data_IF_175337700251
#
_entry.id   IF_175337700251
#
_cell.length_a   1.000
_cell.length_b   1.000
_cell.length_c   1.000
_cell.angle_alpha   90.00
_cell.angle_beta   90.00
_cell.angle_gamma   90.00
#
_symmetry.space_group_name_H-M   'P 1'
#
loop_
_entity.id
_entity.type
_entity.pdbx_description
1 polymer ?
#
# COMPACT_ATOMS: atom_id res chain seq x y z
N UNK A 1 -5.18 -8.23 24.90
CA UNK A 1 -5.45 -7.36 23.85
C UNK A 1 -4.09 -7.01 22.73
N UNK A 2 -2.88 -7.11 23.41
CA UNK A 2 -1.77 -6.99 22.64
C UNK A 2 -1.89 -8.04 21.35
N UNK A 3 -1.92 -9.64 21.76
CA UNK A 3 -2.00 -9.80 20.57
C UNK A 3 -2.68 -10.65 19.87
N UNK A 4 -4.19 -10.37 20.39
CA UNK A 4 -5.20 -10.20 19.63
C UNK A 4 -5.25 -9.11 18.28
N UNK A 5 -4.37 -7.87 18.72
CA UNK A 5 -4.16 -7.08 17.69
C UNK A 5 -3.72 -7.88 16.81
N UNK A 6 -2.42 -8.07 16.73
CA UNK A 6 -1.73 -8.59 16.02
C UNK A 6 -1.76 -9.66 15.53
N UNK A 7 -2.94 -10.82 15.75
CA UNK A 7 -3.24 -11.77 15.09
C UNK A 7 -4.28 -10.91 14.16
N UNK A 8 -5.09 -10.48 14.29
CA UNK A 8 -6.35 -9.53 13.58
C UNK A 8 -5.26 -8.70 11.96
N UNK A 9 -4.35 -8.17 13.07
CA UNK A 9 -3.38 -8.04 11.44
C UNK A 9 -2.43 -8.88 10.71
N UNK A 10 -2.02 -9.97 11.23
CA UNK A 10 -1.78 -11.05 10.21
C UNK A 10 -2.40 -11.38 9.13
N UNK A 11 -4.32 -11.40 9.81
CA UNK A 11 -5.05 -11.53 8.87
C UNK A 11 -5.34 -10.59 7.73
N UNK A 12 -5.22 -9.19 8.32
CA UNK A 12 -5.56 -8.08 7.55
C UNK A 12 -4.12 -7.98 6.23
N UNK A 13 -3.22 -8.66 6.42
CA UNK A 13 -1.88 -8.14 5.88
C UNK A 13 -2.26 -9.27 4.72
N UNK A 14 -3.01 -10.87 4.42
CA UNK A 14 -3.11 -11.90 3.81
C UNK A 14 -4.42 -11.38 2.56
N UNK A 15 -5.17 -10.37 3.50
CA UNK A 15 -6.23 -9.56 2.60
C UNK A 15 -5.88 -8.16 1.50
N UNK A 16 -4.63 -7.36 2.05
CA UNK A 16 -4.22 -6.79 1.67
C UNK A 16 -2.49 -6.79 1.24
N UNK A 17 -2.48 -7.44 0.09
CA UNK A 17 -0.79 -8.35 -0.01
C UNK A 17 0.07 -6.92 -1.07
N UNK A 18 -0.63 -5.84 -1.27
CA UNK A 18 -0.04 -4.89 -1.94
C UNK A 18 0.57 -3.06 -1.51
N UNK A 19 1.69 -3.72 -1.65
CA UNK A 19 2.74 -2.38 -0.61
C UNK A 19 2.06 -0.89 -0.65
N UNK A 20 1.46 -0.45 -2.52
CA UNK A 20 0.57 0.70 -2.09
C UNK A 20 -0.38 1.24 -2.15
N UNK A 21 -1.40 -0.09 -1.61
CA UNK A 21 -2.22 0.25 -1.49
C UNK A 21 -2.50 0.04 0.21
N UNK A 22 -1.72 -0.72 0.87
CA UNK A 22 -1.61 -0.80 2.36
C UNK A 22 -1.18 0.84 2.77
N UNK A 23 0.06 1.36 2.40
CA UNK A 23 0.53 3.08 1.77
C UNK A 23 -0.79 3.60 1.90
N UNK A 24 -1.14 3.57 0.69
CA UNK A 24 -2.29 4.07 0.68
C UNK A 24 -3.64 4.76 1.77
N UNK A 25 -3.86 3.42 1.98
CA UNK A 25 -4.96 3.02 3.08
C UNK A 25 -4.55 3.52 4.70
N UNK A 26 -3.23 3.08 4.63
CA UNK A 26 -2.38 3.54 6.39
C UNK A 26 -1.63 5.07 6.35
N UNK A 27 -1.60 5.53 5.14
CA UNK A 27 -0.97 6.77 5.28
C UNK A 27 0.24 7.05 5.33
N UNK A 28 0.60 5.82 4.99
CA UNK A 28 2.44 5.54 5.52
C UNK A 28 3.14 5.45 4.18
N UNK A 29 4.43 5.80 4.50
CA UNK A 29 5.07 6.17 2.98
C UNK A 29 5.57 4.39 2.60
N UNK A 30 5.28 4.45 1.18
CA UNK A 30 5.81 2.69 0.36
C UNK A 30 6.26 2.00 0.68
N UNK A 31 7.77 2.48 1.24
CA UNK A 31 8.58 2.24 1.71
C UNK A 31 8.50 0.98 3.33
N UNK A 32 7.95 1.60 4.09
CA UNK A 32 7.39 1.44 5.03
C UNK A 32 6.28 0.33 5.17
N UNK A 33 5.18 0.28 4.32
CA UNK A 33 4.48 -0.48 3.93
C UNK A 33 4.85 -1.86 3.22
N UNK A 34 5.96 -1.82 2.28
CA UNK A 34 6.26 -2.51 1.94
C UNK A 34 7.16 -4.18 2.92
N UNK A 35 8.25 -3.17 3.93
CA UNK A 35 8.73 -3.81 5.40
C UNK A 35 7.63 -4.21 6.00
N UNK A 36 6.36 -3.39 6.56
CA UNK A 36 5.08 -4.28 6.80
C UNK A 36 4.90 -4.95 6.68
N UNK A 37 4.58 -5.47 5.19
CA UNK A 37 4.43 -6.60 4.70
C UNK A 37 5.03 -7.42 4.42
N UNK A 38 6.51 -7.28 4.60
CA UNK A 38 7.39 -8.46 4.69
C UNK A 38 7.67 -8.59 5.48
N UNK A 39 7.47 -8.43 6.85
CA UNK A 39 7.38 -8.37 7.88
C UNK A 39 8.77 -8.45 8.54
N UNK A 40 9.28 -7.60 8.05
CA UNK A 40 10.62 -6.81 8.61
C UNK A 40 10.61 -5.85 9.70
N UNK A 41 9.29 -5.28 9.40
CA UNK A 41 8.77 -3.95 10.24
C UNK A 41 7.53 -4.00 11.33
N UNK A 42 7.81 -3.97 12.85
CA UNK A 42 6.21 -4.15 13.42
C UNK A 42 5.48 -3.43 13.63
N UNK A 43 4.08 -3.79 13.16
CA UNK A 43 2.92 -2.76 13.26
C UNK A 43 2.99 -2.32 14.38
N UNK A 44 2.12 -0.69 14.04
CA UNK A 44 1.62 -0.32 14.80
C UNK A 44 0.22 -0.24 15.30
N UNK A 45 -0.46 0.29 16.11
CA UNK A 45 -2.19 -0.10 16.84
C UNK A 45 -2.34 1.14 15.67
N UNK A 46 -2.13 2.11 15.30
CA UNK A 46 -2.02 3.40 14.50
C UNK A 46 -2.40 2.58 12.81
N UNK A 47 -1.94 1.80 12.68
CA UNK A 47 -1.83 1.26 11.26
C UNK A 47 -3.48 0.21 10.54
N UNK A 48 -3.27 -0.44 12.24
CA UNK A 48 -4.89 -1.27 11.82
C UNK A 48 -5.71 -0.31 12.18
N UNK A 49 -5.76 0.45 13.25
CA UNK A 49 -7.05 1.81 13.13
C UNK A 49 -6.80 2.46 11.80
N UNK A 50 -5.92 2.55 10.80
CA UNK A 50 -5.90 3.47 9.62
C UNK A 50 -7.10 2.65 8.22
N UNK A 51 -6.73 1.12 8.96
CA UNK A 51 -7.30 0.54 8.09
C UNK A 51 -8.86 0.61 8.04
N UNK A 52 -8.95 0.03 9.07
CA UNK A 52 -10.74 -0.14 9.96
C UNK A 52 -11.27 0.94 9.51
N UNK A 53 -10.64 2.31 9.94
CA UNK A 53 -11.16 3.59 9.45
C UNK A 53 -11.25 4.05 7.84
N UNK A 54 -10.59 3.62 6.99
CA UNK A 54 -10.80 3.30 5.67
C UNK A 54 -11.57 2.15 5.43
N UNK A 55 -11.76 1.00 6.21
CA UNK A 55 -12.98 0.11 5.51
C UNK A 55 -14.76 0.65 6.47
N UNK A 56 -14.56 1.77 7.13
CA UNK A 56 -15.66 2.15 8.01
C UNK A 56 -15.84 1.30 9.21
N UNK A 57 -14.84 0.52 9.30
CA UNK A 57 -15.24 -1.01 10.64
C UNK A 57 -14.77 -0.16 11.35
N UNK A 58 -15.84 -0.35 12.66
CA UNK A 58 -15.61 0.14 14.37
C UNK A 58 -14.18 -0.34 14.64
N UNK A 59 -13.47 0.52 15.33
CA UNK A 59 -12.64 0.55 15.73
C UNK A 59 -12.37 -0.69 16.84
N UNK A 60 -13.87 -0.55 17.63
CA UNK A 60 -13.99 -1.73 18.45
C UNK A 60 -14.01 -2.95 18.34
N UNK A 61 -14.31 -3.16 16.86
CA UNK A 61 -14.60 -4.61 16.09
C UNK A 61 -12.50 -5.07 16.66
N UNK A 62 -11.79 -3.99 15.96
CA UNK A 62 -10.45 -4.70 16.07
C UNK A 62 -10.22 -5.60 17.43
N UNK A 63 -10.92 -4.90 18.26
CA UNK A 63 -10.36 -5.19 20.13
C UNK A 63 -10.97 -7.01 19.90
N UNK A 64 -11.80 -7.29 19.32
CA UNK A 64 -11.97 -8.44 19.30
C UNK A 64 -11.56 -9.35 18.56
N UNK A 65 -11.11 -11.05 18.79
CA UNK A 65 -10.21 -11.87 17.80
C UNK A 65 -11.53 -12.00 16.92
N UNK A 66 -10.60 -11.79 15.62
CA UNK A 66 -11.14 -12.26 14.31
C UNK A 66 -10.93 -13.89 13.78
N UNK A 67 -12.60 -14.61 14.06
CA UNK A 67 -12.09 -16.03 14.51
C UNK A 67 -12.27 -16.36 12.70
N UNK A 68 -11.52 -17.66 12.33
CA UNK A 68 -11.41 -18.35 11.47
C UNK A 68 -9.89 -18.31 10.80
N UNK A 69 -10.01 -18.75 9.73
CA UNK A 69 -8.65 -18.56 8.90
C UNK A 69 -8.84 -17.93 7.41
N UNK A 70 -7.73 -17.61 6.33
CA UNK A 70 -7.79 -17.73 5.10
C UNK A 70 -6.92 -19.01 4.98
N UNK A 71 -7.56 -20.00 4.57
CA UNK A 71 -6.79 -20.91 4.65
C UNK A 71 -6.06 -20.90 2.85
N UNK A 72 -4.59 -21.38 3.18
CA UNK A 72 -4.47 -21.11 1.33
C UNK A 72 -4.98 -22.85 0.50
N UNK A 73 -5.76 -24.00 0.99
CA UNK A 73 -5.71 -25.02 1.07
C UNK A 73 -7.38 -25.32 0.83
N UNK A 74 -8.04 -23.91 1.05
CA UNK A 74 -9.44 -24.08 0.68
C UNK A 74 -10.33 -23.84 -0.44
N UNK A 75 -11.49 -24.18 -0.60
CA UNK A 75 -11.58 -24.33 -2.16
C UNK A 75 -11.77 -23.19 -2.90
N UNK A 76 -12.46 -22.16 -2.31
CA UNK A 76 -12.29 -20.92 -2.75
C UNK A 76 -11.57 -20.21 -3.12
N UNK A 77 -10.47 -20.52 -2.26
CA UNK A 77 -8.67 -19.93 -2.51
C UNK A 77 -8.64 -20.29 -3.93
N UNK A 78 -8.24 -21.60 -3.92
CA UNK A 78 -7.94 -22.51 -5.57
C UNK A 78 -8.83 -22.03 -6.82
N UNK A 79 -9.86 -22.07 -5.96
CA UNK A 79 -10.90 -21.12 -7.18
C UNK A 79 -10.21 -19.57 -7.60
N UNK A 80 -9.81 -18.93 -6.72
CA UNK A 80 -9.62 -17.45 -7.21
C UNK A 80 -7.80 -17.38 -7.50
N UNK A 81 -7.04 -18.48 -6.69
CA UNK A 81 -5.88 -18.79 -7.65
C UNK A 81 -5.71 -19.26 -9.48
N UNK A 82 -6.59 -20.28 -9.26
CA UNK A 82 -7.12 -20.82 -10.83
C UNK A 82 -7.60 -19.13 -11.87
N UNK A 83 -8.35 -18.64 -11.03
CA UNK A 83 -8.91 -17.47 -12.06
C UNK A 83 -7.95 -16.55 -12.59
N UNK A 84 -6.42 -16.19 -11.24
CA UNK A 84 -5.70 -15.29 -11.40
C UNK A 84 -4.83 -16.17 -12.37
N UNK A 85 -4.03 -17.32 -12.52
CA UNK A 85 -3.47 -18.02 -13.18
C UNK A 85 -4.38 -18.16 -14.85
N UNK A 86 -5.39 -18.61 -14.82
CA UNK A 86 -5.78 -18.87 -16.03
C UNK A 86 -5.83 -17.29 -17.06
N UNK A 87 -5.83 -15.77 -15.97
CA UNK A 87 -5.78 -14.88 -17.10
C UNK A 87 -4.33 -14.49 -16.89
N UNK A 88 -3.65 -15.18 -16.07
CA UNK A 88 -2.19 -14.10 -16.25
C UNK A 88 -1.51 -15.30 -17.54
N UNK A 89 -1.73 -16.76 -17.67
CA UNK A 89 -1.53 -17.27 -18.84
C UNK A 89 -1.61 -16.77 -20.32
N UNK A 90 -2.97 -16.33 -20.03
CA UNK A 90 -3.41 -15.10 -21.86
C UNK A 90 -2.34 -14.45 -22.29
N UNK A 91 -1.31 -14.09 -20.81
CA UNK A 91 -0.26 -13.13 -21.37
C UNK A 91 1.05 -14.10 -21.79
N UNK A 92 1.61 -14.86 -20.99
CA UNK A 92 2.27 -16.36 -21.34
C UNK A 92 3.70 -16.26 -19.87
N UNK A 93 3.64 -15.19 -19.30
CA UNK A 93 4.19 -14.90 -17.69
C UNK A 93 3.25 -13.54 -16.79
N UNK A 94 3.51 -13.71 -15.36
CA UNK A 94 3.21 -12.45 -14.66
C UNK A 94 4.27 -11.13 -15.23
N UNK A 95 5.42 -11.34 -16.05
CA UNK A 95 6.05 -10.08 -16.07
C UNK A 95 5.21 -9.44 -17.49
N UNK A 96 4.71 -10.30 -18.61
CA UNK A 96 4.08 -10.17 -19.60
C UNK A 96 2.70 -9.42 -18.96
N UNK A 97 2.37 -10.03 -18.00
CA UNK A 97 1.32 -9.72 -17.69
C UNK A 97 1.08 -8.00 -16.79
N UNK A 98 2.08 -7.83 -16.21
CA UNK A 98 2.12 -6.94 -15.20
C UNK A 98 3.00 -5.58 -16.40
N UNK A 99 3.79 -6.03 -17.59
CA UNK A 99 3.80 -5.14 -18.75
C UNK A 99 2.15 -4.66 -19.42
N UNK A 100 1.52 -5.37 -19.57
CA UNK A 100 0.33 -4.74 -20.16
C UNK A 100 -0.52 -4.04 -19.41
N UNK A 101 -0.27 -4.18 -18.03
CA UNK A 101 -1.56 -3.60 -16.99
C UNK A 101 -0.16 -3.18 -15.83
N UNK A 102 -0.33 -2.05 -16.13
CA UNK A 102 0.74 -0.99 -15.30
C UNK A 102 0.42 -0.74 -14.09
N UNK A 103 0.65 -1.71 -12.57
CA UNK A 103 -0.05 -1.46 -11.50
C UNK A 103 0.02 -2.73 -10.69
N UNK A 104 0.18 -4.03 -11.60
CA UNK A 104 0.04 -5.11 -10.85
C UNK A 104 0.87 -5.66 -10.09
N UNK A 105 2.02 -5.30 -10.30
CA UNK A 105 3.24 -5.05 -9.01
C UNK A 105 3.84 -6.76 -9.26
N UNK A 106 4.92 -6.67 -10.10
CA UNK A 106 5.71 -8.27 -10.72
C UNK A 106 5.91 -9.14 -9.15
N UNK A 107 6.44 -8.61 -8.38
CA UNK A 107 6.84 -9.84 -7.13
C UNK A 107 5.58 -10.20 -6.17
N UNK A 108 4.15 -9.21 -6.18
CA UNK A 108 2.98 -9.49 -5.56
C UNK A 108 2.29 -11.30 -6.55
N UNK A 109 2.25 -10.26 -7.64
CA UNK A 109 1.29 -10.88 -8.85
C UNK A 109 2.10 -12.51 -9.03
N UNK A 110 3.46 -12.79 -9.23
CA UNK A 110 4.24 -13.93 -8.69
C UNK A 110 4.50 -14.56 -7.78
N UNK A 111 4.45 -13.91 -6.76
CA UNK A 111 3.75 -14.34 -5.04
C UNK A 111 2.59 -15.14 -5.39
N UNK A 112 1.87 -14.70 -5.69
CA UNK A 112 0.02 -14.93 -5.29
C UNK A 112 -0.11 -15.65 -6.46
N UNK A 113 0.46 -15.92 -7.40
CA UNK A 113 0.44 -17.48 -8.35
C UNK A 113 1.34 -18.59 -8.23
N UNK A 114 1.51 -18.77 -6.84
CA UNK A 114 2.55 -19.98 -6.80
C UNK A 114 1.90 -20.71 -5.19
N UNK A 115 2.12 -22.03 -5.84
CA UNK A 115 0.59 -22.61 -4.88
C UNK A 115 1.22 -22.77 -3.11
N UNK A 116 0.18 -22.61 -2.30
CA UNK A 116 -0.10 -22.25 -1.59
C UNK A 116 -0.32 -20.79 -0.95
N UNK A 117 -0.04 -20.18 -1.69
CA UNK A 117 -0.54 -18.52 -1.72
C UNK A 117 -2.41 -18.30 -1.13
N UNK A 118 -1.96 -17.19 -0.23
CA UNK A 118 -3.74 -16.51 -0.19
C UNK A 118 -4.16 -15.86 -1.23
N UNK A 119 -4.82 -15.80 -1.97
CA UNK A 119 -5.30 -14.45 -2.99
C UNK A 119 -6.85 -14.61 -2.41
N UNK A 120 -6.97 -13.17 -1.93
CA UNK A 120 -7.86 -12.67 -1.41
C UNK A 120 -9.22 -12.22 -2.29
N UNK A 121 -10.26 -12.49 -1.99
CA UNK A 121 -11.49 -11.54 -2.82
C UNK A 121 -11.70 -10.65 -3.14
N UNK A 122 -11.37 -9.68 -2.34
CA UNK A 122 -10.73 -8.09 -2.60
C UNK A 122 -9.20 -8.30 -3.49
N UNK A 123 -8.62 -8.86 -3.46
CA UNK A 123 -7.56 -8.36 -4.40
C UNK A 123 -7.61 -8.96 -5.80
N UNK A 124 -8.98 -10.11 -5.88
CA UNK A 124 -9.56 -10.63 -7.30
C UNK A 124 -10.02 -9.40 -7.89
N UNK A 125 -11.09 -9.05 -6.97
CA UNK A 125 -11.94 -7.19 -7.56
C UNK A 125 -11.17 -6.36 -8.05
N UNK A 126 -9.94 -5.86 -7.18
CA UNK A 126 -9.08 -5.31 -7.81
C UNK A 126 -8.24 -4.94 -9.06
N UNK A 127 -7.93 -5.99 -9.02
CA UNK A 127 -7.40 -6.79 -10.36
C UNK A 127 -8.07 -6.70 -11.31
N UNK A 128 -9.57 -7.10 -11.50
CA UNK A 128 -10.64 -7.54 -12.09
C UNK A 128 -11.05 -5.71 -12.43
N UNK A 129 -11.08 -4.99 -11.77
CA UNK A 129 -11.26 -3.76 -11.92
C UNK A 129 -10.14 -3.01 -12.93
N UNK A 130 -9.11 -3.08 -12.22
CA UNK A 130 -8.16 -2.92 -13.09
C UNK A 130 -7.70 -3.14 -14.82
N UNK A 131 -7.70 -4.21 -14.99
CA UNK A 131 -7.40 -4.94 -15.86
C UNK A 131 -8.40 -4.72 -16.81
N UNK A 132 -9.81 -4.54 -16.43
CA UNK A 132 -11.02 -4.77 -17.04
C UNK A 132 -11.43 -6.51 -17.70
N UNK A 133 -10.51 -7.45 -16.51
CA UNK A 133 -10.75 -8.91 -16.72
C UNK A 133 -12.16 -9.21 -15.87
N UNK A 134 -12.75 -10.03 -16.59
CA UNK A 134 -14.37 -10.18 -16.18
C UNK A 134 -13.93 -11.31 -14.55
N UNK A 135 -14.32 -10.87 -13.65
CA UNK A 135 -14.36 -11.54 -12.33
C UNK A 135 -15.97 -12.20 -12.13
N UNK A 136 -15.78 -13.58 -12.16
CA UNK A 136 -17.36 -14.25 -11.92
C UNK A 136 -17.80 -14.01 -10.57
N UNK A 137 -19.36 -14.00 -10.36
CA UNK A 137 -19.31 -14.15 -8.95
C UNK A 137 -19.18 -15.28 -8.06
N UNK A 138 -18.85 -16.27 -8.51
CA UNK A 138 -18.63 -18.02 -8.33
C UNK A 138 -16.89 -17.59 -7.81
N UNK A 139 -16.21 -16.70 -8.37
CA UNK A 139 -14.97 -16.59 -7.81
C UNK A 139 -14.53 -15.42 -6.88
N UNK A 140 -15.54 -14.54 -7.15
CA UNK A 140 -15.97 -13.17 -5.71
C UNK A 140 -16.29 -13.67 -4.57
N UNK A 141 -17.38 -14.66 -4.58
CA UNK A 141 -17.79 -15.27 -3.42
C UNK A 141 -17.82 -16.57 -2.98
N UNK A 142 -16.53 -17.35 -3.36
CA UNK A 142 -15.66 -18.66 -3.46
C UNK A 142 -15.90 -19.21 -2.04
N UNK A 143 -16.14 -18.76 -0.56
CA UNK A 143 -15.96 -18.77 0.69
C UNK A 143 -17.04 -17.73 1.74
N UNK A 144 -18.35 -17.62 0.75
CA UNK A 144 -19.19 -17.28 1.50
C UNK A 144 -20.35 -17.68 1.73
N UNK A 145 -20.19 -19.29 1.39
CA UNK A 145 -21.00 -20.28 1.36
C UNK A 145 -21.42 -21.53 2.37
N UNK A 146 -20.01 -21.43 3.67
CA UNK A 146 -19.72 -22.98 4.11
C UNK A 146 -20.19 -22.06 5.44
N UNK A 147 -21.19 -21.92 6.22
CA UNK A 147 -22.06 -21.07 7.24
C UNK A 147 -23.25 -22.25 7.00
N UNK A 148 -23.42 -23.73 7.48
CA UNK A 148 -24.70 -24.21 7.49
C UNK A 148 -25.89 -24.08 7.83
N UNK A 149 -25.35 -22.71 8.91
CA UNK A 149 -27.07 -22.35 9.68
C UNK A 149 -26.98 -20.97 10.23
N UNK A 150 -27.18 -20.07 9.57
CA UNK A 150 -27.81 -18.78 9.44
C UNK A 150 -29.26 -17.98 8.08
N UNK A 151 -30.04 -18.76 8.70
CA UNK A 151 -30.87 -17.97 7.38
C UNK A 151 -30.73 -16.79 7.01
N UNK A 152 -30.45 -16.18 5.85
CA UNK A 152 -30.37 -14.84 5.80
C UNK A 152 -32.15 -14.08 6.15
N UNK A 153 -31.73 -13.70 7.46
CA UNK A 153 -32.72 -12.76 7.96
C UNK A 153 -33.03 -11.59 6.87
N UNK A 154 -34.06 -11.73 6.27
CA UNK A 154 -34.57 -10.95 5.46
C UNK A 154 -34.32 -9.03 6.24
N UNK A 155 -33.47 -8.67 5.52
CA UNK A 155 -33.28 -7.06 5.77
C UNK A 155 -34.84 -6.58 5.62
N UNK A 156 -35.33 -6.05 6.46
CA UNK A 156 -36.05 -4.99 6.24
C UNK A 156 -34.95 -3.48 5.72
N UNK A 157 -35.91 -3.31 4.69
CA UNK A 157 -35.67 -2.35 4.15
C UNK A 157 -35.19 -0.69 5.08
N UNK A 158 -34.13 -0.33 4.94
CA UNK A 158 -34.33 0.49 5.41
C UNK A 158 -33.91 1.91 4.40
N UNK A 159 -34.60 3.28 5.16
CA UNK A 159 -34.21 4.07 4.27
C UNK A 159 -33.12 4.50 3.71
N UNK A 160 -32.53 4.84 2.03
CA UNK A 160 -31.28 5.09 1.54
C UNK A 160 -30.06 5.50 2.10
N UNK A 161 -28.68 4.52 2.27
CA UNK A 161 -27.49 5.02 2.55
C UNK A 161 -27.10 4.61 4.11
N UNK A 162 -28.01 4.13 5.07
CA UNK A 162 -27.67 3.12 6.41
C UNK A 162 -28.21 1.65 5.90
N UNK A 163 -26.95 0.81 5.64
CA UNK A 163 -26.68 -0.50 6.01
C UNK A 163 -26.63 -0.91 6.99
N UNK A 164 -27.71 -1.50 7.31
CA UNK A 164 -27.84 -2.07 8.91
C UNK A 164 -26.36 -3.44 9.15
N UNK A 165 -25.43 -3.09 9.82
CA UNK A 165 -25.03 -3.42 10.25
C UNK A 165 -25.23 -4.91 10.73
N UNK A 166 -25.02 -5.97 10.55
CA UNK A 166 -25.51 -7.18 10.77
C UNK A 166 -25.41 -6.97 12.70
N UNK A 167 -26.48 -6.87 12.98
CA UNK A 167 -26.54 -6.67 14.69
C UNK A 167 -26.26 -8.12 15.15
N UNK A 168 -24.84 -8.21 15.34
CA UNK A 168 -23.36 -9.26 15.85
C UNK A 168 -23.92 -8.89 17.56
N UNK A 169 -24.85 -10.03 18.20
CA UNK A 169 -25.29 -9.69 19.35
C UNK A 169 -24.08 -10.33 20.07
N UNK A 170 -23.82 -9.33 21.18
CA UNK A 170 -22.79 -9.19 22.60
C UNK A 170 -21.84 -10.05 22.63
N UNK A 171 -21.47 -10.85 22.05
CA UNK A 171 -20.50 -11.59 22.14
C UNK A 171 -19.80 -12.45 20.96
N UNK A 172 -20.22 -12.66 19.69
CA UNK A 172 -19.81 -13.17 18.49
C UNK A 172 -18.46 -12.52 17.84
N UNK A 173 -17.53 -13.13 18.14
CA UNK A 173 -16.38 -12.98 17.25
C UNK A 173 -16.11 -12.96 15.90
N UNK A 174 -15.99 -11.78 15.03
CA UNK A 174 -16.54 -11.29 13.66
C UNK A 174 -15.56 -12.41 13.05
N UNK A 175 -15.67 -12.93 12.00
CA UNK A 175 -15.30 -14.06 10.90
C UNK A 175 -14.38 -13.80 10.34
N UNK A 176 -12.94 -14.08 10.14
CA UNK A 176 -12.18 -13.36 8.43
C UNK A 176 -13.34 -13.22 7.38
N UNK A 177 -14.16 -13.89 6.83
CA UNK A 177 -15.23 -13.99 6.46
C UNK A 177 -16.17 -12.46 5.93
N UNK A 178 -16.79 -12.33 7.80
CA UNK A 178 -17.53 -11.44 7.37
C UNK A 178 -16.50 -9.58 7.84
N UNK A 179 -15.15 -9.91 7.92
CA UNK A 179 -14.47 -8.74 7.76
C UNK A 179 -14.22 -8.89 6.22
N UNK A 180 -13.89 -9.89 5.49
CA UNK A 180 -13.82 -9.75 3.87
C UNK A 180 -15.33 -8.94 3.23
N UNK A 181 -16.61 -9.47 4.05
CA UNK A 181 -17.47 -9.27 3.18
C UNK A 181 -17.70 -7.51 3.90
N UNK A 182 -17.11 -6.86 4.58
CA UNK A 182 -17.36 -5.26 5.33
C UNK A 182 -16.51 -4.64 4.58
N UNK A 183 -15.54 -4.99 4.24
CA UNK A 183 -14.60 -4.60 3.27
C UNK A 183 -14.83 -4.00 2.02
N UNK A 184 -15.25 -5.15 1.57
CA UNK A 184 -16.23 -5.34 -0.21
C UNK A 184 -17.22 -4.47 0.12
N UNK A 185 -18.29 -4.54 0.78
CA UNK A 185 -19.46 -3.39 1.11
C UNK A 185 -19.32 -2.02 1.44
N UNK A 186 -18.23 -1.12 2.17
CA UNK A 186 -18.58 0.01 2.71
C UNK A 186 -17.69 0.81 2.15
N UNK A 187 -16.79 0.56 1.18
CA UNK A 187 -15.83 1.48 0.07
C UNK A 187 -15.93 1.26 -1.82
N UNK A 188 -16.26 0.05 -1.72
CA UNK A 188 -16.25 -0.19 -3.02
C UNK A 188 -17.56 0.12 -4.10
N UNK A 189 -18.51 0.03 -3.47
CA UNK A 189 -20.05 0.92 -3.46
C UNK A 189 -19.91 2.26 -3.64
N UNK A 190 -19.39 3.05 -3.36
CA UNK A 190 -19.61 4.26 -3.07
C UNK A 190 -18.46 5.70 -3.84
N UNK A 191 -17.77 5.33 -4.30
CA UNK A 191 -16.66 6.57 -4.50
C UNK A 191 -15.25 5.96 -4.82
N UNK A 192 -15.16 5.01 -5.79
CA UNK A 192 -13.67 4.72 -6.09
C UNK A 192 -13.72 4.40 -7.85
N UNK A 193 -12.89 5.11 -8.85
CA UNK A 193 -12.75 5.19 -10.03
C UNK A 193 -11.27 5.47 -10.32
N UNK A 194 -10.37 4.45 -9.32
CA UNK A 194 -9.25 3.92 -9.61
C UNK A 194 -8.74 2.89 -10.05
N UNK A 195 -8.30 2.93 -11.07
CA UNK A 195 -6.96 2.71 -11.81
C UNK A 195 -5.61 1.98 -10.91
N UNK A 196 -5.66 0.67 -10.38
CA UNK A 196 -4.27 1.04 -9.54
C UNK A 196 -3.61 1.69 -9.35
N UNK A 197 -3.06 2.28 -8.59
CA UNK A 197 -1.71 2.76 -8.65
C UNK A 197 -0.85 2.32 -9.23
N UNK A 198 -0.38 3.20 -10.74
CA UNK A 198 0.61 3.05 -11.34
C UNK A 198 1.82 3.02 -9.99
N UNK A 199 2.44 1.41 -10.38
CA UNK A 199 3.82 1.14 -9.35
C UNK A 199 4.52 2.35 -9.75
N UNK A 200 4.94 3.47 -8.87
CA UNK A 200 6.32 4.26 -8.83
C UNK A 200 7.09 3.26 -9.60
N UNK A 201 7.03 3.75 -10.50
CA UNK A 201 8.94 3.32 -11.62
C UNK A 201 9.50 4.04 -10.51
N UNK A 202 10.62 3.17 -9.98
CA UNK A 202 11.42 3.38 -9.49
C UNK A 202 12.13 4.94 -9.59
N UNK A 203 11.39 5.70 -8.51
CA UNK A 203 11.66 7.17 -8.31
C UNK A 203 12.81 7.02 -7.80
N UNK A 204 14.04 6.70 -8.16
CA UNK A 204 15.55 6.96 -7.36
C UNK A 204 15.38 8.14 -6.77
N UNK A 205 14.77 7.26 -4.96
CA UNK A 205 14.68 7.77 -4.11
C UNK A 205 15.22 9.47 -3.93
N UNK A 206 14.38 10.53 -4.37
CA UNK A 206 15.12 11.71 -4.47
C UNK A 206 16.39 12.56 -3.88
N UNK A 207 16.11 12.39 -2.50
CA UNK A 207 16.64 12.08 -1.32
C UNK A 207 16.43 11.21 -0.23
N UNK A 208 17.23 10.90 0.32
CA UNK A 208 16.98 9.80 1.64
C UNK A 208 15.98 10.57 2.64
N UNK A 209 15.32 9.61 3.31
CA UNK A 209 13.68 10.05 4.16
C UNK A 209 14.60 11.01 5.13
N UNK A 210 15.98 10.23 5.68
CA UNK A 210 16.38 10.93 7.01
C UNK A 210 16.93 12.26 6.87
N UNK A 211 17.61 12.58 5.23
CA UNK A 211 17.96 14.17 4.92
C UNK A 211 16.41 14.84 4.46
N UNK A 212 15.06 14.39 4.20
CA UNK A 212 14.36 14.86 3.46
C UNK A 212 13.16 15.33 4.76
N UNK A 213 13.23 15.14 5.62
CA UNK A 213 12.35 15.25 6.92
C UNK A 213 13.52 15.91 7.96
N UNK A 214 14.42 16.54 7.68
CA UNK A 214 15.06 16.94 8.97
C UNK A 214 15.42 18.75 8.95
N UNK A 215 16.01 19.37 10.15
CA UNK A 215 15.95 20.44 9.96
C UNK A 215 16.82 21.07 8.96
N UNK A 216 16.72 21.93 8.03
CA UNK A 216 17.64 22.45 7.34
C UNK A 216 18.35 23.26 7.43
N UNK A 217 19.22 24.12 7.16
CA UNK A 217 20.04 25.49 7.78
C UNK A 217 20.83 25.40 6.61
N UNK A 218 21.48 26.57 6.31
CA UNK A 218 22.74 26.63 5.60
C UNK A 218 23.81 25.88 5.25
N UNK A 219 24.31 25.85 6.42
CA UNK A 219 25.44 24.70 6.40
C UNK A 219 25.18 23.48 6.31
N UNK A 220 23.90 22.71 6.57
CA UNK A 220 23.76 21.55 6.49
C UNK A 220 23.27 21.23 5.32
N UNK A 221 22.48 22.05 4.23
CA UNK A 221 21.97 22.07 3.04
C UNK A 221 23.81 22.52 2.19
N UNK A 222 24.40 23.09 2.42
CA UNK A 222 25.93 22.69 1.93
C UNK A 222 26.28 21.56 2.08
N UNK A 223 26.81 21.47 3.85
CA UNK A 223 27.35 19.83 3.75
C UNK A 223 26.99 18.78 3.26
N UNK A 224 25.47 18.71 2.67
CA UNK A 224 24.59 17.61 2.31
C UNK A 224 25.10 17.91 0.52
N UNK A 225 25.40 18.91 0.32
CA UNK A 225 26.00 18.67 -1.43
C UNK A 225 27.60 18.63 -1.74
N UNK A 226 28.07 18.86 -0.75
CA UNK A 226 29.76 18.86 -0.60
C UNK A 226 30.29 17.48 -0.34
N UNK A 227 29.00 16.67 0.90
CA UNK A 227 29.35 15.44 1.53
C UNK A 227 29.26 14.43 -0.19
N UNK A 228 28.65 15.05 -1.02
CA UNK A 228 28.23 13.80 -1.91
C UNK A 228 26.53 13.19 -1.61
N UNK A 229 26.09 13.41 -0.37
CA UNK A 229 24.27 12.68 0.07
C UNK A 229 23.72 13.29 -0.37
N UNK A 230 23.79 14.67 -1.39
CA UNK A 230 22.68 15.12 -2.09
C UNK A 230 23.66 15.79 -3.41
N UNK A 231 23.69 14.70 -4.33
CA UNK A 231 24.09 14.74 -6.18
C UNK A 231 23.20 16.04 -6.69
N UNK A 232 23.76 17.68 -6.88
CA UNK A 232 22.73 18.38 -7.81
C UNK A 232 22.98 17.51 -9.56
N UNK A 233 23.62 16.60 -9.79
CA UNK A 233 23.64 15.84 -10.62
C UNK A 233 22.27 15.23 -11.02
N UNK A 234 21.26 15.13 -10.49
CA UNK A 234 20.75 13.59 -10.32
C UNK A 234 19.13 14.86 -10.11
N UNK A 235 18.39 14.75 -11.79
CA UNK A 235 17.34 15.55 -11.61
C UNK A 235 16.61 15.77 -10.39
N UNK A 236 15.98 14.85 -9.79
CA UNK A 236 15.04 14.95 -8.66
C UNK A 236 15.88 15.49 -7.37
N UNK A 237 17.19 15.24 -7.19
CA UNK A 237 17.67 15.70 -5.82
C UNK A 237 18.34 17.04 -6.35
N UNK A 238 18.39 17.34 -7.56
CA UNK A 238 18.63 19.01 -7.80
C UNK A 238 16.78 19.96 -7.68
N UNK A 239 15.91 19.30 -8.22
CA UNK A 239 14.66 20.02 -8.26
C UNK A 239 14.11 19.92 -6.40
N UNK A 240 14.59 18.75 -5.63
CA UNK A 240 14.29 18.81 -4.14
C UNK A 240 14.95 19.82 -3.78
N UNK A 241 16.64 20.28 -4.24
CA UNK A 241 17.23 21.29 -3.51
C UNK A 241 16.42 22.83 -3.67
N UNK A 242 16.18 22.94 -4.91
CA UNK A 242 16.14 24.34 -5.64
C UNK A 242 14.11 24.77 -4.91
N UNK A 243 13.56 23.64 -4.20
CA UNK A 243 12.49 23.44 -3.57
C UNK A 243 12.53 23.87 -2.42
N UNK A 244 13.56 23.43 -1.83
CA UNK A 244 14.00 23.40 -0.06
C UNK A 244 15.09 25.05 0.17
N UNK A 245 15.75 25.34 -1.15
CA UNK A 245 16.34 26.42 -0.63
C UNK A 245 14.91 27.39 -1.31
N UNK A 246 13.88 27.34 -1.59
CA UNK A 246 12.64 28.46 -2.04
C UNK A 246 11.76 28.41 -0.75
N UNK A 247 11.69 27.65 -0.14
CA UNK A 247 10.52 27.06 0.75
C UNK A 247 11.63 27.81 2.19
N UNK A 248 12.83 27.47 1.94
CA UNK A 248 13.61 28.28 3.23
C UNK A 248 13.37 29.91 2.67
N UNK A 249 13.87 30.11 1.92
CA UNK A 249 14.05 31.90 1.51
C UNK A 249 12.30 32.48 1.83
N UNK A 250 11.33 31.96 1.57
CA UNK A 250 9.78 32.03 1.60
C UNK A 250 9.59 32.35 3.41
N UNK A 251 9.96 31.44 4.18
CA UNK A 251 9.82 31.15 5.87
C UNK A 251 11.03 32.20 6.28
N UNK A 252 12.23 33.03 5.96
CA UNK A 252 13.46 33.75 6.38
C UNK A 252 14.29 33.08 6.92
N UNK A 253 14.05 31.70 6.82
CA UNK A 253 15.42 30.67 7.05
C UNK A 253 16.54 30.86 6.36
N UNK A 254 16.79 31.24 5.14
CA UNK A 254 17.66 31.59 4.56
C UNK A 254 17.78 33.11 4.12
N UNK A 255 19.19 33.86 4.46
CA UNK A 255 19.02 34.95 3.73
C UNK A 255 18.78 34.91 1.48
N UNK A 256 18.79 35.58 1.51
CA UNK A 256 19.31 36.20 -0.18
C UNK A 256 20.38 35.45 -0.41
N UNK A 257 21.63 35.85 -0.01
CA UNK A 257 22.96 35.78 -0.20
C UNK A 257 22.95 34.31 0.22
N UNK A 258 22.68 33.43 0.84
CA UNK A 258 22.36 32.07 1.69
C UNK A 258 22.17 31.32 0.48
N UNK A 259 20.87 31.83 -0.06
CA UNK A 259 20.27 31.06 -1.09
C UNK A 259 21.19 31.23 -2.44
N UNK A 260 21.45 32.26 -2.70
CA UNK A 260 21.89 32.70 -4.22
C UNK A 260 23.59 31.32 -3.77
N UNK A 261 24.04 31.62 -2.99
CA UNK A 261 25.51 30.80 -2.47
C UNK A 261 25.05 29.43 -3.12
N UNK A 262 24.05 28.58 -1.89
CA UNK A 262 23.53 27.29 -2.82
C UNK A 262 22.93 27.40 -3.97
N UNK A 263 22.95 28.40 -4.72
CA UNK A 263 22.45 28.04 -6.11
C UNK A 263 23.38 27.52 -6.79
N UNK A 264 24.63 28.90 -6.58
CA UNK A 264 25.87 28.94 -7.20
C UNK A 264 26.55 27.38 -7.17
N UNK A 265 26.71 26.97 -5.70
CA UNK A 265 27.15 25.69 -5.51
C UNK A 265 26.41 24.89 -6.55
N UNK A 266 24.91 24.65 -6.43
CA UNK A 266 24.33 23.50 -7.28
C UNK A 266 25.17 23.70 -8.71
N UNK A 267 24.68 24.67 -9.39
CA UNK A 267 25.32 24.91 -10.43
C UNK A 267 26.72 24.31 -11.12
N UNK A 268 27.18 24.55 -9.95
CA UNK A 268 28.97 24.21 -9.75
C UNK A 268 29.22 22.65 -10.33
N UNK A 269 28.69 21.80 -9.41
CA UNK A 269 28.48 20.43 -8.90
C UNK A 269 27.97 20.32 -10.01
N UNK A 270 26.80 20.53 -10.73
CA UNK A 270 25.81 19.82 -11.77
C UNK A 270 26.56 19.69 -13.42
N UNK A 271 27.25 20.74 -13.30
CA UNK A 271 28.57 20.80 -14.54
C UNK A 271 29.97 20.26 -14.69
N UNK A 272 30.28 20.02 -13.38
CA UNK A 272 31.39 19.01 -13.01
C UNK A 272 30.74 17.81 -12.88
N UNK A 273 30.69 16.98 -13.90
CA UNK A 273 30.36 15.32 -13.55
C UNK A 273 31.94 14.70 -12.48
N UNK A 274 31.68 13.67 -12.30
CA UNK A 274 31.96 12.91 -11.05
C UNK A 274 33.55 13.29 -11.39
N UNK A 275 34.17 14.08 -10.35
CA UNK A 275 35.66 13.59 -10.31
C UNK A 275 35.83 12.61 -10.16
N UNK A 276 36.89 11.69 -11.11
CA UNK A 276 37.24 10.38 -10.86
C UNK A 276 37.64 9.91 -10.00
N UNK A 277 37.44 9.17 -8.54
CA UNK A 277 37.41 8.85 -7.45
C UNK A 277 39.38 8.53 -7.82
N UNK A 278 39.84 9.24 -6.98
CA UNK A 278 41.30 9.53 -6.32
C UNK A 278 41.77 7.78 -5.90
N UNK A 279 41.77 6.74 -6.73
CA UNK A 279 42.39 5.34 -6.19
C UNK A 279 43.55 5.82 -5.52
N UNK A 280 43.35 5.94 -4.04
CA UNK A 280 44.36 5.87 -3.07
C UNK A 280 44.82 4.34 -2.82
N UNK A 281 45.47 4.27 -3.55
CA UNK A 281 46.59 3.54 -3.04
C UNK A 281 47.60 3.80 -2.01
#
# INVERSE_FOLDING_TARGET
MLKILHDNYCLIRQILPHASWFSELTRIHLRVADNVLEGTRKISLRHVLCVAESFQIPAEWLQHPISGALLADDQGNQIRQQWLRAHVARYGSAKAACHAHNGLGLKTLARLLRDGEIVSPLFCELVARHTGWHLPETVANANLSDDPLLPLATTPSLPDGVIALPRLGSSSACSANDLLRLMRLGRHRADWCTQLPKRTTAVMVAVAPDIRFSKHDFDSLQALIMDGRVSPSIKFQHDWLQDTIRQHRQIGRLTEDQALSLRSLIARKRFRGPLPALQAA
#
